data_IF_924900066270
#
_entry.id   IF_924900066270
#
_cell.length_a   1.000
_cell.length_b   1.000
_cell.length_c   1.000
_cell.angle_alpha   90.00
_cell.angle_beta   90.00
_cell.angle_gamma   90.00
#
_symmetry.space_group_name_H-M   'P 1'
#
loop_
_entity.id
_entity.type
_entity.pdbx_description
1 polymer ?
#
# COMPACT_ATOMS: atom_id res chain seq x y z
N UNK A 1 -18.42 20.59 -5.43
CA UNK A 1 -18.50 22.40 -5.85
C UNK A 1 -18.58 22.81 -4.14
N UNK A 2 -19.62 22.22 -3.22
CA UNK A 2 -19.85 22.39 -1.89
C UNK A 2 -19.06 22.04 -0.93
N UNK A 3 -17.45 21.23 -1.51
CA UNK A 3 -16.65 20.91 -0.20
C UNK A 3 -15.66 21.83 -0.51
N UNK A 4 -15.65 22.74 -1.33
CA UNK A 4 -14.51 23.80 -1.21
C UNK A 4 -15.17 25.53 -0.68
N UNK A 5 -16.59 25.27 -0.85
CA UNK A 5 -17.49 26.11 0.29
C UNK A 5 -16.85 25.79 1.80
N UNK A 6 -17.30 24.63 2.42
CA UNK A 6 -16.98 24.77 3.64
C UNK A 6 -15.46 25.03 4.21
N UNK A 7 -14.74 24.76 3.29
CA UNK A 7 -13.22 25.18 4.30
C UNK A 7 -13.24 26.24 3.67
N UNK A 8 -13.27 27.04 2.51
CA UNK A 8 -13.71 28.60 2.45
C UNK A 8 -14.48 29.31 3.11
N UNK A 9 -15.54 28.53 3.93
CA UNK A 9 -16.04 28.94 4.72
C UNK A 9 -15.46 29.18 6.50
N UNK A 10 -14.81 28.42 6.78
CA UNK A 10 -14.07 27.83 7.79
C UNK A 10 -12.92 28.92 8.07
N UNK A 11 -12.26 28.76 6.72
CA UNK A 11 -10.96 29.85 6.64
C UNK A 11 -11.15 31.52 6.86
N UNK A 12 -12.45 31.89 5.91
CA UNK A 12 -12.75 33.10 6.29
C UNK A 12 -13.29 33.39 7.72
N UNK A 13 -13.75 32.65 8.51
CA UNK A 13 -14.59 32.74 9.95
C UNK A 13 -13.12 32.94 10.42
N UNK A 14 -12.33 32.01 10.41
CA UNK A 14 -10.53 32.55 11.29
C UNK A 14 -10.32 33.44 11.04
N UNK A 15 -9.98 33.72 9.61
CA UNK A 15 -9.19 35.72 9.40
C UNK A 15 -10.17 36.33 9.40
N UNK A 16 -11.51 36.46 10.18
CA UNK A 16 -12.19 37.64 10.43
C UNK A 16 -11.99 37.75 12.39
N UNK A 17 -12.30 36.73 12.95
CA UNK A 17 -11.61 36.48 14.51
C UNK A 17 -10.26 36.71 14.45
N UNK A 18 -9.83 36.43 13.31
CA UNK A 18 -8.17 36.55 13.72
C UNK A 18 -7.90 38.01 13.81
N UNK A 19 -8.48 39.16 12.91
CA UNK A 19 -8.27 39.96 11.96
C UNK A 19 -8.93 41.06 13.39
N UNK A 20 -9.53 40.86 14.05
CA UNK A 20 -11.21 41.13 15.09
C UNK A 20 -9.95 41.21 16.36
N UNK A 21 -9.14 39.86 16.72
CA UNK A 21 -8.78 39.61 18.25
C UNK A 21 -7.38 40.62 17.67
N UNK A 22 -6.49 40.40 16.71
CA UNK A 22 -5.22 41.10 16.38
C UNK A 22 -5.36 42.14 16.74
N UNK A 23 -6.58 43.01 16.31
CA UNK A 23 -6.78 44.38 16.09
C UNK A 23 -7.22 44.85 17.64
N UNK A 24 -7.77 44.13 18.42
CA UNK A 24 -8.22 44.42 19.60
C UNK A 24 -6.88 44.31 20.56
N UNK A 25 -5.98 43.06 20.51
CA UNK A 25 -4.77 43.07 21.09
C UNK A 25 -3.73 43.75 20.92
N UNK A 26 -3.76 44.44 19.97
CA UNK A 26 -2.57 45.16 19.23
C UNK A 26 -1.52 44.20 18.67
N UNK A 27 -1.46 42.45 18.49
CA UNK A 27 -1.07 41.47 18.55
C UNK A 27 -0.92 40.90 17.04
N UNK A 28 -0.11 41.10 16.36
CA UNK A 28 -0.18 39.65 15.38
C UNK A 28 0.39 38.39 15.60
N UNK A 29 0.62 38.21 17.02
CA UNK A 29 0.77 36.91 16.87
C UNK A 29 -0.78 36.30 17.30
N UNK A 30 -1.58 36.98 17.54
CA UNK A 30 -2.81 36.43 18.62
C UNK A 30 -3.55 36.25 16.82
N UNK A 31 -3.48 37.49 15.50
CA UNK A 31 -3.88 37.61 14.58
C UNK A 31 -3.93 35.99 14.00
N UNK A 32 -2.19 35.48 14.07
CA UNK A 32 -2.09 34.37 13.24
C UNK A 32 -2.12 33.41 14.00
N UNK A 33 -2.12 33.32 15.63
CA UNK A 33 -3.01 32.23 16.33
C UNK A 33 -4.35 31.78 15.93
N UNK A 34 -4.74 32.69 15.44
CA UNK A 34 -6.69 32.03 15.09
C UNK A 34 -6.39 31.71 13.46
N UNK A 35 -5.60 32.16 12.77
CA UNK A 35 -5.67 31.81 11.37
C UNK A 35 -5.29 30.54 11.41
N UNK A 36 -4.08 30.05 12.52
CA UNK A 36 -3.54 28.66 12.87
C UNK A 36 -4.67 27.59 13.32
N UNK A 37 -5.35 27.94 14.43
CA UNK A 37 -6.22 27.07 14.41
C UNK A 37 -7.68 27.14 13.76
N UNK A 38 -7.78 28.01 12.57
CA UNK A 38 -8.41 27.46 11.07
C UNK A 38 -7.87 26.79 10.32
N UNK A 39 -6.48 26.29 10.30
CA UNK A 39 -5.73 25.70 9.19
C UNK A 39 -5.43 24.15 9.44
N UNK A 40 -5.40 24.37 10.75
CA UNK A 40 -5.32 23.03 11.80
C UNK A 40 -7.24 22.11 11.75
N UNK A 41 -8.13 22.79 11.43
CA UNK A 41 -9.15 22.94 11.70
C UNK A 41 -9.76 22.06 10.18
N UNK A 42 -9.03 22.89 9.11
CA UNK A 42 -9.20 22.42 7.79
C UNK A 42 -8.36 21.27 7.34
N UNK A 43 -6.80 21.19 7.89
CA UNK A 43 -6.01 20.01 7.55
C UNK A 43 -7.02 18.93 8.49
N UNK A 44 -7.44 18.85 9.66
CA UNK A 44 -7.84 17.82 10.55
C UNK A 44 -8.62 17.26 9.58
N UNK A 45 -10.02 17.81 8.96
CA UNK A 45 -11.04 17.53 8.24
C UNK A 45 -10.31 16.47 7.15
N UNK A 46 -9.36 17.64 6.28
CA UNK A 46 -9.07 16.55 5.19
C UNK A 46 -8.17 15.32 5.61
N UNK A 47 -7.09 15.25 6.40
CA UNK A 47 -7.66 14.13 7.67
C UNK A 47 -8.34 12.69 7.54
N UNK A 48 -8.96 13.36 8.58
CA UNK A 48 -10.24 12.41 8.66
C UNK A 48 -11.26 11.72 6.95
N UNK A 49 -11.06 12.79 6.33
CA UNK A 49 -11.83 12.22 4.90
C UNK A 49 -10.76 11.64 4.15
N UNK A 50 -9.61 11.92 4.11
CA UNK A 50 -8.65 10.74 3.28
C UNK A 50 -8.92 9.33 4.56
N UNK A 51 -8.98 9.38 5.70
CA UNK A 51 -8.50 8.43 6.67
C UNK A 51 -10.16 7.42 5.97
N UNK A 52 -11.06 8.00 5.97
CA UNK A 52 -12.28 7.77 5.52
C UNK A 52 -12.47 6.88 4.06
N UNK A 53 -12.07 7.63 3.71
CA UNK A 53 -11.53 7.34 1.66
C UNK A 53 -11.06 5.45 1.89
N UNK A 54 -9.46 6.09 2.65
CA UNK A 54 -8.60 4.87 2.39
C UNK A 54 -9.56 3.25 2.98
N UNK A 55 -10.45 3.54 4.09
CA UNK A 55 -11.24 2.36 5.28
C UNK A 55 -12.15 1.96 3.86
N UNK A 56 -12.90 2.68 3.32
CA UNK A 56 -13.73 2.59 2.28
C UNK A 56 -13.40 1.50 1.05
N UNK A 57 -11.95 1.67 0.45
CA UNK A 57 -11.56 0.48 -0.34
C UNK A 57 -10.48 -0.41 0.53
N UNK A 58 -10.19 -0.38 1.41
CA UNK A 58 -9.35 -1.04 2.11
C UNK A 58 -7.86 -0.86 2.01
N UNK A 59 -7.46 0.30 1.66
CA UNK A 59 -6.47 0.76 1.37
C UNK A 59 -5.26 0.75 2.87
N UNK A 60 -4.42 0.63 2.56
CA UNK A 60 -3.03 0.79 3.56
C UNK A 60 -2.89 2.38 3.58
N UNK A 61 -3.05 3.37 4.85
CA UNK A 61 -2.27 4.23 4.73
C UNK A 61 -1.06 5.09 4.93
N UNK A 62 -0.06 4.32 3.49
CA UNK A 62 1.24 4.30 3.14
C UNK A 62 1.34 5.05 1.82
N UNK A 63 0.79 6.61 1.73
CA UNK A 63 0.98 7.34 1.09
C UNK A 63 2.16 8.46 2.02
N UNK A 64 2.64 9.47 1.05
CA UNK A 64 3.32 10.40 1.94
C UNK A 64 2.74 11.36 2.82
N UNK A 65 1.01 11.20 2.27
CA UNK A 65 0.06 12.25 2.81
C UNK A 65 0.31 11.98 3.69
N UNK A 66 -0.16 9.93 5.20
CA UNK A 66 0.08 10.44 6.05
C UNK A 66 1.09 9.99 6.87
N UNK A 67 1.97 9.83 5.87
CA UNK A 67 3.74 9.39 6.62
C UNK A 67 4.52 10.60 7.35
N UNK A 68 4.46 11.63 5.86
CA UNK A 68 5.39 13.23 6.40
C UNK A 68 4.37 13.98 6.88
N UNK A 69 3.53 14.23 6.48
CA UNK A 69 2.31 15.39 6.93
C UNK A 69 1.86 15.45 8.40
N UNK A 70 1.33 14.65 8.81
CA UNK A 70 1.37 15.10 9.93
C UNK A 70 2.26 15.52 11.09
N UNK A 71 3.08 14.52 11.06
CA UNK A 71 4.32 14.80 11.75
C UNK A 71 5.01 16.31 12.01
N UNK A 72 4.93 16.68 10.21
CA UNK A 72 5.52 18.42 10.48
C UNK A 72 4.60 19.12 10.70
N UNK A 73 3.14 18.68 10.39
CA UNK A 73 2.17 19.32 10.71
C UNK A 73 2.41 19.52 12.94
N UNK A 74 2.46 18.23 13.01
CA UNK A 74 2.82 18.04 14.79
C UNK A 74 3.92 19.26 14.97
N UNK A 75 5.21 18.74 14.58
CA UNK A 75 6.58 19.88 14.37
C UNK A 75 6.13 21.32 14.66
N UNK A 76 5.59 21.78 13.90
CA UNK A 76 5.23 23.04 13.97
C UNK A 76 3.99 23.76 14.83
N UNK A 77 3.71 22.95 15.12
CA UNK A 77 2.33 23.21 15.72
C UNK A 77 3.31 23.15 17.30
N UNK A 78 3.89 22.78 17.71
CA UNK A 78 4.66 22.92 19.09
C UNK A 78 5.44 23.91 18.88
N UNK A 79 6.08 24.05 17.86
CA UNK A 79 7.00 25.13 17.94
C UNK A 79 6.55 26.92 17.96
N UNK A 80 5.50 26.46 16.89
CA UNK A 80 4.44 27.96 17.41
C UNK A 80 3.77 27.85 18.76
N UNK A 81 3.70 27.01 19.44
CA UNK A 81 3.09 27.19 20.97
C UNK A 81 4.26 28.09 21.89
N UNK A 82 5.70 28.27 21.46
CA UNK A 82 6.01 29.37 22.15
C UNK A 82 5.91 31.06 21.87
N UNK A 83 5.04 30.77 20.44
CA UNK A 83 4.67 32.41 19.91
C UNK A 83 2.88 32.78 20.20
N UNK A 84 1.88 31.93 20.52
CA UNK A 84 1.01 31.84 20.82
C UNK A 84 0.69 32.72 21.76
N UNK A 85 -0.29 33.70 21.59
CA UNK A 85 -1.27 34.71 22.45
C UNK A 85 -2.33 33.97 22.97
N UNK A 86 -2.79 32.90 22.51
CA UNK A 86 -4.21 31.99 23.37
C UNK A 86 -3.83 30.12 23.55
N UNK A 87 -3.87 30.07 24.67
CA UNK A 87 -3.07 28.40 25.16
C UNK A 87 -2.18 28.43 25.41
N UNK A 88 -1.14 29.44 24.99
CA UNK A 88 0.54 28.87 25.35
C UNK A 88 0.92 29.20 26.92
N UNK A 89 -0.24 28.93 28.01
CA UNK A 89 0.43 29.05 29.52
C UNK A 89 1.24 27.50 29.47
N UNK A 90 2.12 27.85 29.75
CA UNK A 90 2.79 26.35 30.50
C UNK A 90 1.94 25.75 31.25
N UNK A 91 1.87 24.55 31.04
CA UNK A 91 1.06 23.90 32.59
C UNK A 91 1.77 22.36 33.14
N UNK A 92 3.54 22.91 32.83
CA UNK A 92 3.89 22.09 33.46
C UNK A 92 5.62 23.18 33.88
N UNK A 93 6.13 23.03 34.93
CA UNK A 93 7.25 23.52 35.81
C UNK A 93 8.76 22.96 35.30
N UNK A 94 9.32 23.29 34.41
CA UNK A 94 10.71 23.45 33.83
C UNK A 94 10.98 22.50 32.66
N UNK A 95 9.78 22.37 31.83
CA UNK A 95 9.64 21.88 30.42
C UNK A 95 8.49 22.74 30.18
N UNK A 96 8.56 23.20 28.97
CA UNK A 96 7.42 23.87 28.00
C UNK A 96 6.64 22.72 27.52
N UNK A 97 5.54 23.48 27.80
CA UNK A 97 4.08 21.74 27.70
C UNK A 97 2.38 22.94 27.87
N UNK A 98 1.76 23.64 26.63
CA UNK A 98 0.88 24.21 27.17
C UNK A 98 -0.34 23.77 26.37
N UNK A 99 -1.48 23.67 26.69
CA UNK A 99 -2.77 23.45 26.09
C UNK A 99 -3.16 23.33 24.93
N UNK A 100 -2.27 24.81 24.32
CA UNK A 100 -2.10 24.66 22.55
C UNK A 100 -1.28 23.38 21.97
N UNK A 101 0.14 23.17 22.87
CA UNK A 101 0.90 21.87 22.50
C UNK A 101 0.03 20.89 22.73
N UNK A 102 -0.74 20.29 23.43
CA UNK A 102 -1.55 19.34 24.10
C UNK A 102 -2.96 18.86 22.80
N UNK A 103 -3.31 20.10 22.37
CA UNK A 103 -4.39 20.32 21.60
C UNK A 103 -4.13 20.05 19.87
N UNK A 104 -3.80 20.78 19.47
CA UNK A 104 -2.78 21.15 18.25
C UNK A 104 -2.02 20.23 18.10
N UNK A 105 -0.52 20.09 18.37
CA UNK A 105 0.56 19.69 18.29
C UNK A 105 0.39 17.90 18.27
N UNK A 106 0.31 17.68 19.90
CA UNK A 106 0.51 16.16 20.36
C UNK A 106 -0.34 15.11 19.55
N UNK A 107 -1.30 15.42 19.35
CA UNK A 107 -2.31 14.48 18.09
C UNK A 107 -1.08 13.57 17.01
N UNK A 108 -0.80 15.11 16.64
CA UNK A 108 -0.38 14.90 15.18
C UNK A 108 1.20 14.51 15.38
N UNK A 109 1.93 14.47 16.41
CA UNK A 109 3.27 13.91 16.73
C UNK A 109 2.43 12.22 16.77
N UNK A 110 2.13 11.67 17.91
CA UNK A 110 1.32 11.08 18.31
C UNK A 110 1.26 9.39 16.80
N UNK A 111 0.06 10.43 15.94
CA UNK A 111 -0.05 10.13 14.46
C UNK A 111 1.46 9.93 13.24
N UNK A 112 2.42 10.55 14.05
CA UNK A 112 3.60 11.01 13.05
C UNK A 112 4.26 9.28 13.42
N UNK A 113 4.79 9.63 14.81
CA UNK A 113 5.53 9.08 15.26
C UNK A 113 5.03 7.07 14.93
N UNK A 114 3.94 6.68 15.13
CA UNK A 114 2.98 5.81 14.42
C UNK A 114 2.88 5.38 13.07
N UNK A 115 2.72 6.50 12.42
CA UNK A 115 2.94 6.25 11.01
C UNK A 115 4.29 5.75 10.46
N UNK A 116 5.52 6.48 11.26
CA UNK A 116 6.96 5.96 11.36
C UNK A 116 7.05 4.81 11.76
N UNK A 117 6.51 4.18 12.79
CA UNK A 117 6.40 3.05 13.49
C UNK A 117 5.99 2.05 11.93
N UNK A 118 4.82 2.09 11.68
CA UNK A 118 4.55 1.31 10.91
C UNK A 118 5.20 1.26 9.18
N UNK A 119 6.27 2.56 8.71
CA UNK A 119 7.19 2.32 7.92
C UNK A 119 8.06 1.60 8.22
N UNK A 120 8.67 1.27 9.17
CA UNK A 120 9.50 -0.20 9.78
C UNK A 120 9.25 -1.09 9.75
N UNK A 121 8.03 -1.15 10.58
CA UNK A 121 7.10 -2.78 10.53
C UNK A 121 6.39 -3.32 9.91
N UNK A 122 5.12 -2.64 8.89
CA UNK A 122 4.19 -3.10 8.12
C UNK A 122 4.25 -2.57 6.89
N UNK A 123 4.59 -1.35 6.25
CA UNK A 123 4.82 -0.93 5.58
C UNK A 123 5.92 -1.34 4.33
N UNK A 124 5.78 -1.82 3.18
CA UNK A 124 6.93 -2.07 2.16
C UNK A 124 6.97 -1.08 1.28
N UNK A 125 6.01 -0.48 0.77
CA UNK A 125 6.51 1.09 -0.03
C UNK A 125 5.59 2.09 0.44
N UNK A 126 6.05 3.11 0.20
CA UNK A 126 5.46 4.48 0.68
C UNK A 126 5.35 5.26 -0.42
N UNK A 127 3.76 5.85 -1.10
CA UNK A 127 3.57 5.93 -2.44
C UNK A 127 4.20 7.56 -2.30
N UNK A 128 4.26 7.72 -3.13
CA UNK A 128 4.38 9.83 -3.21
C UNK A 128 3.62 9.79 -4.78
N UNK A 129 2.33 10.36 -4.84
CA UNK A 129 1.66 10.20 -6.25
C UNK A 129 1.71 8.55 -6.87
N UNK A 130 2.25 8.85 -7.96
CA UNK A 130 3.00 7.65 -8.81
C UNK A 130 3.60 7.05 -8.62
N UNK A 131 4.64 7.25 -7.86
CA UNK A 131 6.36 6.94 -7.29
C UNK A 131 6.39 6.32 -6.34
N UNK A 132 6.52 4.57 -6.28
CA UNK A 132 6.94 4.30 -4.84
C UNK A 132 8.28 4.24 -4.82
N UNK A 133 8.30 4.19 -3.17
CA UNK A 133 9.65 4.21 -2.25
C UNK A 133 9.82 3.54 -1.58
N UNK A 134 10.85 2.38 -1.22
CA UNK A 134 11.23 1.50 -0.18
C UNK A 134 11.03 1.91 1.10
N UNK A 135 9.20 1.69 1.77
CA UNK A 135 9.07 2.08 3.37
C UNK A 135 10.72 2.45 4.12
N UNK A 136 11.43 1.42 4.48
CA UNK A 136 12.45 1.57 5.19
C UNK A 136 13.60 2.72 5.23
N UNK A 137 13.77 2.56 3.76
CA UNK A 137 14.56 3.83 3.40
C UNK A 137 14.38 5.21 3.44
N UNK A 138 12.50 5.29 3.68
CA UNK A 138 12.01 6.48 3.56
C UNK A 138 11.91 6.60 5.21
N UNK A 139 11.89 5.86 5.79
CA UNK A 139 11.50 5.75 7.55
C UNK A 139 12.65 6.23 8.37
N UNK A 140 13.88 5.70 7.57
CA UNK A 140 15.52 6.40 8.35
C UNK A 140 15.80 7.91 7.62
N UNK A 141 15.43 7.95 6.10
CA UNK A 141 15.39 9.24 5.60
C UNK A 141 14.55 10.31 6.74
N UNK A 142 13.56 10.02 7.15
CA UNK A 142 12.70 10.60 7.71
C UNK A 142 12.91 10.80 9.34
N UNK A 143 13.27 9.98 10.42
CA UNK A 143 13.94 9.47 11.53
C UNK A 143 14.88 10.43 11.40
N UNK A 144 16.43 10.31 10.67
CA UNK A 144 17.39 11.20 10.89
C UNK A 144 16.82 12.64 10.37
N UNK A 145 16.18 12.88 9.69
CA UNK A 145 15.23 14.45 9.03
C UNK A 145 14.69 14.59 10.37
N UNK A 146 14.03 14.00 11.02
CA UNK A 146 13.18 14.83 12.51
C UNK A 146 14.60 15.01 13.24
N UNK A 147 15.56 13.68 13.75
CA UNK A 147 16.35 14.20 14.27
C UNK A 147 17.34 15.57 14.44
N UNK A 148 17.75 15.46 13.37
CA UNK A 148 18.67 16.66 12.61
C UNK A 148 17.89 18.20 13.14
N UNK A 149 16.51 18.07 12.93
CA UNK A 149 15.89 19.23 12.88
C UNK A 149 15.11 19.72 14.55
N UNK A 150 15.37 18.55 14.88
CA UNK A 150 15.18 18.85 16.92
C UNK A 150 16.18 19.49 17.40
N UNK A 151 17.50 18.93 17.11
CA UNK A 151 18.56 19.20 18.00
C UNK A 151 19.04 20.25 16.98
N UNK A 152 19.09 20.86 16.28
CA UNK A 152 19.24 22.07 15.25
C UNK A 152 18.05 23.29 15.88
N UNK A 153 16.80 23.07 16.34
CA UNK A 153 16.13 23.64 16.62
C UNK A 153 16.50 24.10 17.87
N UNK A 154 17.19 23.26 19.03
CA UNK A 154 17.11 23.26 20.47
C UNK A 154 18.48 23.75 20.30
N UNK A 155 19.53 23.54 19.80
CA UNK A 155 21.11 24.36 19.82
C UNK A 155 20.73 25.79 19.43
N UNK A 156 20.39 26.15 18.16
CA UNK A 156 19.62 28.03 17.81
C UNK A 156 19.37 27.99 18.96
N UNK A 157 17.91 27.57 19.62
CA UNK A 157 17.41 28.68 20.64
C UNK A 157 17.75 28.18 21.91
N UNK A 158 18.76 27.15 22.16
CA UNK A 158 19.81 27.49 23.87
C UNK A 158 21.00 28.62 23.36
N UNK A 159 21.37 28.58 22.00
CA UNK A 159 22.61 29.63 22.06
C UNK A 159 21.92 30.90 22.03
N UNK A 160 20.75 31.04 21.16
CA UNK A 160 20.39 32.39 21.25
C UNK A 160 19.44 32.95 22.11
N UNK A 161 19.02 31.81 23.64
CA UNK A 161 18.23 32.48 24.96
C UNK A 161 18.90 31.70 25.80
N UNK A 162 19.47 32.07 26.29
CA UNK A 162 20.17 31.44 28.25
C UNK A 162 19.29 30.70 28.71
N UNK A 163 18.09 30.49 28.23
CA UNK A 163 16.90 30.01 29.42
C UNK A 163 15.38 29.28 28.52
N UNK A 164 15.70 29.16 27.34
CA UNK A 164 14.68 28.95 26.69
C UNK A 164 14.52 26.51 27.09
N UNK A 165 13.25 26.78 27.61
CA UNK A 165 12.31 25.96 28.25
C UNK A 165 12.39 24.57 27.33
N UNK A 166 12.64 23.23 27.41
CA UNK A 166 12.68 22.18 26.57
C UNK A 166 11.13 21.77 26.32
N UNK A 167 10.77 21.82 25.06
CA UNK A 167 9.57 21.06 24.56
C UNK A 167 9.04 19.88 24.63
N UNK A 168 8.46 19.62 25.39
CA UNK A 168 8.38 18.43 25.97
C UNK A 168 7.62 17.49 24.86
N UNK A 169 6.90 18.38 23.97
CA UNK A 169 6.17 17.73 22.80
C UNK A 169 7.69 17.22 21.61
N UNK A 170 8.22 17.89 21.15
CA UNK A 170 9.58 17.62 21.07
C UNK A 170 10.78 16.90 21.51
N UNK A 171 10.78 16.57 22.90
CA UNK A 171 11.67 15.92 23.64
C UNK A 171 10.56 14.00 23.72
N UNK A 172 9.30 14.26 24.01
CA UNK A 172 8.61 13.02 23.21
C UNK A 172 9.03 12.24 22.13
N UNK A 173 9.13 13.71 21.10
CA UNK A 173 9.29 12.97 19.62
C UNK A 173 10.41 12.30 18.95
N UNK A 174 11.89 13.14 19.57
CA UNK A 174 13.07 12.60 19.76
C UNK A 174 13.22 11.29 20.40
N UNK A 175 12.70 10.96 21.51
CA UNK A 175 12.99 9.53 22.04
C UNK A 175 12.14 8.70 21.43
N UNK A 176 11.00 9.09 21.12
CA UNK A 176 10.30 8.04 20.35
C UNK A 176 10.71 7.54 18.94
N UNK A 177 11.65 8.69 18.03
CA UNK A 177 12.24 8.42 16.67
C UNK A 177 13.64 7.85 17.07
N UNK A 178 14.43 8.21 18.05
CA UNK A 178 15.44 7.00 18.41
C UNK A 178 14.83 5.68 18.94
N UNK A 179 14.02 5.33 20.01
CA UNK A 179 13.77 4.45 20.55
C UNK A 179 12.86 3.27 18.75
N UNK A 180 12.13 4.28 18.19
CA UNK A 180 11.95 3.38 16.89
C UNK A 180 13.03 2.90 16.25
N UNK A 181 13.61 3.90 15.53
CA UNK A 181 15.26 3.41 15.05
C UNK A 181 16.25 2.62 15.30
N UNK A 182 16.20 2.40 16.77
CA UNK A 182 17.32 1.12 17.71
C UNK A 182 16.29 -0.07 17.46
N UNK A 183 14.54 -0.10 17.86
CA UNK A 183 14.09 -1.49 18.13
C UNK A 183 13.60 -1.90 16.71
N UNK A 184 13.13 -0.85 15.73
CA UNK A 184 12.67 -1.24 14.33
C UNK A 184 13.22 -1.35 13.48
N UNK A 185 14.32 -0.25 13.44
CA UNK A 185 15.32 0.07 12.27
C UNK A 185 16.41 -1.45 12.45
N UNK A 186 17.25 -1.49 13.70
CA UNK A 186 18.20 -1.87 13.29
C UNK A 186 17.84 -3.71 13.97
N UNK A 187 17.30 -3.73 14.69
CA UNK A 187 17.40 -5.38 15.85
C UNK A 187 15.97 -5.98 14.69
N UNK A 188 15.28 -5.37 14.04
CA UNK A 188 14.06 -6.40 13.58
C UNK A 188 14.90 -6.37 11.87
N UNK A 189 15.69 -7.73 12.27
CA UNK A 189 15.69 -8.91 10.57
C UNK A 189 13.93 -9.03 10.49
N UNK A 190 13.67 -8.42 9.43
CA UNK A 190 12.21 -8.78 9.00
C UNK A 190 12.04 -10.28 9.31
N UNK A 191 10.91 -10.77 9.76
CA UNK A 191 9.90 -11.77 9.98
C UNK A 191 9.60 -11.86 8.54
N UNK A 192 9.76 -12.89 7.94
CA UNK A 192 10.15 -13.20 6.67
C UNK A 192 8.11 -12.94 6.39
N UNK A 193 7.68 -11.64 6.19
CA UNK A 193 6.32 -11.69 5.38
C UNK A 193 5.03 -11.47 6.75
N UNK A 194 4.32 -10.72 7.33
CA UNK A 194 3.63 -10.39 8.29
C UNK A 194 2.42 -11.77 7.44
N UNK A 195 2.32 -12.62 8.70
CA UNK A 195 1.44 -13.61 8.22
C UNK A 195 0.17 -13.41 8.14
N UNK A 196 -0.36 -12.70 8.93
CA UNK A 196 -1.93 -11.70 8.81
C UNK A 196 -1.83 -12.26 7.15
N UNK A 197 -0.94 -11.39 6.14
CA UNK A 197 -1.66 -11.78 4.55
C UNK A 197 -1.55 -13.38 4.36
N UNK A 198 -0.93 -14.13 4.71
CA UNK A 198 -0.88 -15.75 4.43
C UNK A 198 -1.96 -16.52 5.33
N UNK A 199 -2.06 -15.88 6.37
CA UNK A 199 -3.26 -16.25 6.95
C UNK A 199 -4.52 -15.87 7.01
N UNK A 200 -4.44 -14.53 6.55
CA UNK A 200 -6.22 -13.79 6.54
C UNK A 200 -6.74 -14.76 4.93
N UNK A 201 -5.59 -15.30 3.68
CA UNK A 201 -5.61 -15.37 2.61
C UNK A 201 -6.20 -16.83 2.82
N UNK A 202 -5.22 -17.89 3.79
CA UNK A 202 -6.13 -19.18 4.26
C UNK A 202 -7.20 -19.45 4.85
N UNK A 203 -7.24 -18.37 5.84
CA UNK A 203 -8.27 -18.48 6.48
C UNK A 203 -9.24 -18.05 5.58
N UNK A 204 -9.51 -16.95 5.08
CA UNK A 204 -10.63 -16.90 3.37
C UNK A 204 -10.69 -17.69 2.77
N UNK A 205 -9.75 -18.59 2.52
CA UNK A 205 -9.17 -19.57 1.40
C UNK A 205 -10.14 -21.10 2.15
N UNK A 206 -10.03 -21.36 3.18
CA UNK A 206 -10.46 -22.29 4.31
C UNK A 206 -12.20 -22.24 4.18
N UNK A 207 -12.54 -20.56 4.67
CA UNK A 207 -13.74 -19.91 4.36
C UNK A 207 -14.67 -20.67 3.49
N UNK A 208 -14.24 -20.24 2.15
CA UNK A 208 -14.36 -20.34 0.95
C UNK A 208 -14.58 -21.99 0.86
N UNK A 209 -13.24 -22.73 0.70
CA UNK A 209 -13.45 -23.91 0.15
C UNK A 209 -14.77 -24.65 1.11
N UNK A 210 -15.10 -24.30 2.44
CA UNK A 210 -15.70 -24.24 3.29
C UNK A 210 -17.57 -24.62 2.41
N UNK A 211 -17.35 -23.23 1.47
CA UNK A 211 -18.83 -22.58 0.90
C UNK A 211 -18.60 -23.37 -0.40
N UNK A 212 -17.49 -23.69 -1.25
CA UNK A 212 -17.52 -24.39 -2.28
C UNK A 212 -17.30 -25.93 -2.65
N UNK A 213 -16.94 -26.43 -1.32
CA UNK A 213 -16.63 -27.73 -1.94
C UNK A 213 -18.66 -28.20 -1.69
N UNK A 214 -18.95 -28.69 -2.83
CA UNK A 214 -20.21 -29.39 -3.00
C UNK A 214 -20.48 -29.94 -1.82
N UNK A 215 -20.89 -30.26 -0.70
CA UNK A 215 -21.28 -31.06 0.23
C UNK A 215 -21.76 -32.41 -0.59
N UNK A 216 -20.58 -33.41 -0.90
CA UNK A 216 -20.61 -34.74 -1.43
C UNK A 216 -21.87 -35.60 -0.11
N UNK A 217 -22.94 -35.58 -0.57
CA UNK A 217 -23.77 -36.55 0.33
C UNK A 217 -23.16 -37.70 -0.26
N UNK A 218 -22.12 -38.47 0.59
CA UNK A 218 -22.16 -39.54 1.05
C UNK A 218 -23.25 -40.22 0.81
N UNK A 219 -23.94 -40.41 -0.24
CA UNK A 219 -24.83 -41.33 0.04
C UNK A 219 -24.49 -42.60 1.36
N UNK A 220 -25.31 -42.90 2.21
CA UNK A 220 -24.86 -43.75 3.17
C UNK A 220 -25.82 -44.70 2.62
N UNK A 221 -25.12 -45.45 1.68
CA UNK A 221 -25.53 -47.00 1.16
C UNK A 221 -25.11 -47.76 2.39
N UNK A 222 -26.03 -48.46 3.15
CA UNK A 222 -26.09 -48.96 3.82
C UNK A 222 -26.22 -50.29 3.38
N UNK A 223 -24.80 -50.75 3.11
CA UNK A 223 -24.72 -52.01 2.74
C UNK A 223 -25.12 -52.93 4.11
N UNK A 224 -25.69 -53.72 4.70
CA UNK A 224 -25.78 -54.07 5.83
C UNK A 224 -24.86 -55.81 5.36
N UNK A 225 -23.48 -56.06 6.16
CA UNK A 225 -22.94 -57.18 5.42
C UNK A 225 -22.39 -57.20 7.03
N UNK A 226 -23.57 -58.26 7.98
CA UNK A 226 -23.23 -59.33 8.59
C UNK A 226 -22.35 -59.56 8.67
N UNK A 227 -21.88 -60.13 10.10
CA UNK A 227 -20.85 -60.24 11.30
C UNK A 227 -19.22 -61.26 10.70
N UNK A 228 -18.73 -60.68 11.02
CA UNK A 228 -18.29 -61.40 12.47
C UNK A 228 -17.06 -60.69 13.24
N UNK A 229 -16.54 -60.76 14.97
CA UNK A 229 -15.57 -60.13 15.65
C UNK A 229 -15.12 -61.14 15.94
N UNK A 230 -13.54 -61.07 15.58
CA UNK A 230 -12.45 -61.54 16.99
C UNK A 230 -11.26 -60.73 16.82
N UNK A 231 -10.42 -60.68 18.07
CA UNK A 231 -9.40 -59.74 18.41
C UNK A 231 -8.36 -60.84 18.08
N UNK A 232 -7.29 -59.85 18.39
CA UNK A 232 -6.09 -60.23 18.68
C UNK A 232 -4.68 -58.85 18.86
N UNK A 233 -4.18 -58.24 19.82
CA UNK A 233 -2.93 -58.32 19.88
C UNK A 233 -1.64 -58.30 18.99
N UNK A 234 -1.04 -57.51 18.80
CA UNK A 234 0.38 -58.02 19.64
C UNK A 234 1.63 -56.69 19.12
N UNK A 235 2.12 -56.29 20.63
CA UNK A 235 3.37 -54.98 19.63
C UNK A 235 4.65 -56.28 19.26
N UNK A 236 5.25 -55.24 18.60
CA UNK A 236 7.00 -54.73 18.83
C UNK A 236 7.63 -54.19 17.56
N UNK A 237 8.21 -52.89 18.05
CA UNK A 237 9.96 -52.52 17.49
C UNK A 237 10.84 -53.80 16.98
N UNK A 238 10.86 -52.93 16.00
CA UNK A 238 12.79 -52.58 15.67
C UNK A 238 13.36 -52.11 14.09
N UNK A 239 14.16 -51.60 14.42
CA UNK A 239 15.46 -50.87 13.56
C UNK A 239 15.20 -52.44 12.14
N UNK A 240 16.21 -52.14 11.11
CA UNK A 240 17.69 -51.57 10.81
C UNK A 240 17.89 -51.75 9.14
N UNK A 241 18.56 -50.32 9.14
CA UNK A 241 19.65 -50.48 8.27
C UNK A 241 19.61 -51.15 7.06
N UNK A 242 19.22 -50.74 5.32
CA UNK A 242 20.29 -51.08 4.40
C UNK A 242 20.41 -50.49 3.28
N UNK A 243 21.94 -49.64 3.11
CA UNK A 243 22.32 -48.95 1.88
C UNK A 243 22.06 -49.42 0.51
N UNK A 244 21.96 -49.44 -0.51
CA UNK A 244 22.34 -49.36 -1.89
C UNK A 244 22.58 -48.19 -2.78
N UNK A 245 23.90 -48.65 -2.99
CA UNK A 245 24.07 -47.27 -3.81
C UNK A 245 24.31 -47.92 -5.84
N UNK A 246 24.16 -47.07 -6.22
CA UNK A 246 24.15 -47.19 -7.81
C UNK A 246 24.92 -46.09 -8.63
N UNK A 247 26.29 -46.48 -8.66
CA UNK A 247 26.79 -45.73 -9.54
C UNK A 247 26.84 -45.81 -11.27
N UNK A 248 26.23 -45.34 -12.04
CA UNK A 248 26.60 -46.07 -13.31
C UNK A 248 27.01 -45.37 -14.41
N UNK A 249 28.64 -44.85 -14.73
CA UNK A 249 29.50 -44.38 -16.09
C UNK A 249 29.74 -45.16 -17.09
N UNK A 250 29.20 -44.05 -18.74
CA UNK A 250 29.72 -44.20 -19.73
C UNK A 250 29.71 -46.04 -20.43
N UNK A 251 29.34 -45.92 -21.96
CA UNK A 251 30.42 -44.87 -22.83
C UNK A 251 29.28 -44.16 -24.04
N UNK A 252 30.40 -43.33 -24.67
CA UNK A 252 30.63 -42.64 -25.97
C UNK A 252 31.19 -43.18 -27.33
N UNK A 253 30.10 -42.89 -28.01
CA UNK A 253 30.45 -43.30 -29.61
C UNK A 253 30.54 -42.08 -30.29
N UNK A 254 31.39 -41.65 -31.10
CA UNK A 254 31.45 -40.49 -31.97
C UNK A 254 30.80 -40.20 -33.39
N UNK A 255 30.34 -39.68 -33.07
CA UNK A 255 29.70 -39.51 -35.53
C UNK A 255 30.01 -37.88 -35.81
N UNK A 256 30.86 -37.51 -35.87
CA UNK A 256 31.05 -36.17 -36.63
C UNK A 256 30.09 -35.75 -37.79
N UNK A 257 29.42 -35.31 -38.22
CA UNK A 257 28.86 -35.31 -39.78
C UNK A 257 28.79 -33.25 -39.48
N UNK A 258 29.33 -33.05 -40.54
CA UNK A 258 29.98 -31.39 -41.14
C UNK A 258 28.79 -30.34 -40.90
N UNK A 259 29.01 -29.02 -41.09
CA UNK A 259 27.98 -27.83 -41.35
C UNK A 259 27.54 -27.93 -42.18
N UNK A 260 26.81 -27.72 -42.38
CA UNK A 260 25.92 -26.82 -43.92
C UNK A 260 24.65 -25.93 -43.67
N UNK A 261 25.42 -24.83 -43.75
CA UNK A 261 24.73 -23.40 -43.80
C UNK A 261 23.63 -23.31 -44.14
N UNK A 262 22.58 -23.61 -43.88
CA UNK A 262 21.07 -23.29 -44.98
C UNK A 262 20.62 -22.56 -43.75
N UNK A 263 20.69 -21.00 -45.07
CA UNK A 263 20.19 -20.04 -44.67
C UNK A 263 18.83 -20.07 -45.24
N UNK A 264 18.12 -20.54 -43.61
CA UNK A 264 16.46 -20.04 -43.30
C UNK A 264 16.47 -18.35 -43.42
N UNK A 265 16.20 -17.78 -44.81
CA UNK A 265 15.51 -16.39 -45.03
C UNK A 265 14.02 -16.66 -44.00
N UNK A 266 13.96 -16.35 -42.99
CA UNK A 266 13.01 -16.60 -42.36
C UNK A 266 11.67 -15.46 -42.61
N UNK A 267 10.74 -15.46 -43.56
CA UNK A 267 9.96 -14.56 -44.16
C UNK A 267 9.19 -14.04 -43.23
N UNK A 268 9.34 -13.12 -42.89
CA UNK A 268 8.49 -12.01 -41.94
C UNK A 268 7.18 -11.91 -42.66
N UNK A 269 6.46 -12.91 -42.31
CA UNK A 269 4.33 -12.57 -42.66
C UNK A 269 4.17 -11.69 -42.10
N UNK A 270 4.36 -10.62 -42.59
CA UNK A 270 3.50 -9.46 -41.83
C UNK A 270 1.67 -9.27 -41.85
N UNK A 271 1.55 -9.68 -40.85
CA UNK A 271 0.70 -10.34 -40.83
C UNK A 271 -0.31 -9.17 -40.73
N UNK A 272 -1.17 -8.84 -42.17
CA UNK A 272 -2.52 -7.85 -42.26
C UNK A 272 -2.87 -7.51 -41.06
N UNK A 273 -3.64 -6.14 -40.83
CA UNK A 273 -3.90 -5.85 -39.60
C UNK A 273 -5.80 -6.11 -40.55
N UNK A 274 -6.05 -7.54 -40.04
CA UNK A 274 -7.58 -7.48 -40.05
C UNK A 274 -8.22 -6.29 -38.64
N UNK A 275 -8.70 -5.41 -39.03
CA UNK A 275 -8.94 -4.44 -37.52
C UNK A 275 -10.41 -4.48 -37.33
N UNK A 276 -11.30 -5.81 -37.42
CA UNK A 276 -12.36 -6.15 -37.33
C UNK A 276 -12.04 -6.73 -35.79
N UNK A 277 -12.08 -6.05 -34.96
CA UNK A 277 -12.31 -6.67 -33.14
C UNK A 277 -13.32 -7.62 -33.02
N UNK A 278 -13.30 -8.81 -33.13
CA UNK A 278 -14.42 -9.91 -32.97
C UNK A 278 -14.21 -10.16 -31.61
N UNK A 279 -15.80 -10.14 -30.61
CA UNK A 279 -16.11 -10.05 -29.93
C UNK A 279 -15.61 -9.40 -28.72
N UNK A 280 -16.28 -8.32 -29.07
CA UNK A 280 -16.07 -7.55 -28.24
C UNK A 280 -16.32 -7.43 -26.44
N UNK A 281 -17.43 -8.59 -26.55
CA UNK A 281 -17.83 -9.34 -25.27
C UNK A 281 -16.36 -9.88 -23.82
N UNK A 282 -15.42 -9.92 -25.12
CA UNK A 282 -14.74 -10.85 -23.82
C UNK A 282 -13.99 -10.16 -23.64
N UNK A 283 -13.88 -8.82 -23.61
CA UNK A 283 -13.45 -7.39 -22.90
C UNK A 283 -14.06 -6.61 -21.64
N UNK A 284 -15.39 -7.43 -21.07
CA UNK A 284 -16.21 -6.56 -20.76
C UNK A 284 -15.93 -7.02 -19.17
N UNK A 285 -15.82 -6.16 -18.35
CA UNK A 285 -15.57 -6.79 -16.77
C UNK A 285 -16.62 -7.90 -16.34
N UNK A 286 -16.62 -8.59 -15.55
CA UNK A 286 -17.68 -9.54 -15.08
C UNK A 286 -18.13 -8.51 -13.54
N UNK A 287 -18.84 -8.11 -13.79
CA UNK A 287 -19.76 -7.61 -13.32
C UNK A 287 -21.24 -6.80 -13.37
N UNK A 288 -22.17 -6.59 -11.95
CA UNK A 288 -23.44 -6.12 -12.67
C UNK A 288 -23.71 -4.94 -12.99
N UNK A 289 -22.96 -3.58 -13.26
CA UNK A 289 -23.17 -2.73 -13.84
C UNK A 289 -21.46 -2.56 -14.37
N UNK A 290 -21.54 -1.59 -15.57
CA UNK A 290 -20.47 -1.12 -16.18
C UNK A 290 -20.52 0.76 -16.11
N UNK A 291 -19.20 0.57 -15.41
CA UNK A 291 -18.96 1.90 -15.13
C UNK A 291 -17.56 2.26 -16.00
N UNK A 292 -17.12 3.79 -16.30
CA UNK A 292 -15.76 4.27 -16.46
C UNK A 292 -14.29 3.34 -15.35
N UNK A 293 -14.87 3.20 -14.34
CA UNK A 293 -13.58 2.79 -13.32
C UNK A 293 -13.28 1.45 -13.76
N UNK A 294 -14.18 0.49 -14.11
CA UNK A 294 -14.30 -1.02 -14.46
C UNK A 294 -13.10 -1.12 -15.91
N UNK A 295 -13.11 -0.41 -16.26
CA UNK A 295 -11.52 -0.16 -17.54
C UNK A 295 -10.63 0.40 -17.03
N UNK A 296 -10.11 0.86 -15.82
CA UNK A 296 -8.98 1.11 -15.39
C UNK A 296 -8.14 -0.18 -14.97
N UNK A 297 -6.87 0.08 -15.14
CA UNK A 297 -6.13 -0.61 -14.64
C UNK A 297 -5.85 -0.91 -13.05
N UNK A 298 -5.96 -2.35 -12.58
CA UNK A 298 -6.15 -3.06 -11.58
C UNK A 298 -5.21 -2.61 -10.87
N UNK A 299 -3.87 -2.24 -11.18
CA UNK A 299 -2.43 -1.73 -10.53
C UNK A 299 -2.64 -0.45 -10.45
N UNK A 300 -2.03 0.46 -11.27
CA UNK A 300 -2.07 1.98 -11.23
C UNK A 300 -3.40 3.11 -11.23
N UNK A 301 -4.65 1.99 -11.12
CA UNK A 301 -5.64 2.62 -11.49
C UNK A 301 -6.33 3.85 -12.08
N UNK A 302 -5.61 4.14 -13.52
CA UNK A 302 -5.83 5.17 -14.34
C UNK A 302 -6.28 4.05 -15.70
N UNK A 303 -6.93 4.80 -16.19
CA UNK A 303 -7.74 4.66 -17.59
C UNK A 303 -6.81 4.49 -18.28
N UNK A 304 -6.29 3.54 -19.22
CA UNK A 304 -5.62 3.47 -20.12
C UNK A 304 -5.83 4.37 -21.73
N UNK A 305 -4.96 5.13 -21.96
CA UNK A 305 -4.97 6.60 -22.82
C UNK A 305 -3.65 6.40 -23.33
N UNK A 306 -4.17 7.40 -24.93
CA UNK A 306 -3.23 7.88 -25.92
C UNK A 306 -2.83 8.71 -25.55
N UNK A 307 -1.71 9.94 -25.45
CA UNK A 307 -0.71 9.12 -25.96
C UNK A 307 0.66 8.41 -25.05
N UNK A 308 0.04 8.33 -23.78
CA UNK A 308 0.80 8.50 -22.53
C UNK A 308 1.45 6.54 -22.43
N UNK A 309 0.11 6.21 -22.76
CA UNK A 309 0.50 4.52 -23.07
C UNK A 309 0.87 3.89 -24.37
N UNK A 310 1.50 4.78 -25.42
CA UNK A 310 1.74 3.95 -26.01
C UNK A 310 2.59 3.00 -26.10
N UNK A 311 2.29 1.56 -26.32
CA UNK A 311 3.20 0.48 -26.75
C UNK A 311 2.97 -0.15 -24.89
N UNK A 312 2.40 0.20 -24.51
CA UNK A 312 2.74 -0.62 -23.14
C UNK A 312 1.66 -1.80 -23.35
N UNK A 313 0.20 -1.60 -24.24
CA UNK A 313 -0.53 -2.86 -24.29
C UNK A 313 -1.30 -2.99 -23.07
N UNK A 314 -2.40 -3.39 -22.78
CA UNK A 314 -3.47 -3.75 -21.92
C UNK A 314 -3.34 -5.42 -21.78
N UNK A 315 -3.75 -6.20 -20.57
CA UNK A 315 -4.04 -7.86 -20.38
C UNK A 315 -5.20 -7.54 -19.57
N UNK A 316 -6.21 -8.57 -20.03
CA UNK A 316 -7.10 -8.34 -19.22
C UNK A 316 -7.18 -9.54 -18.53
N UNK A 317 -7.90 -10.28 -17.25
CA UNK A 317 -7.69 -11.26 -16.25
C UNK A 317 -8.44 -12.18 -17.33
N UNK A 318 -8.37 -13.36 -17.53
CA UNK A 318 -9.48 -14.57 -17.70
C UNK A 318 -10.55 -14.50 -17.29
N UNK A 319 -10.30 -14.61 -15.67
CA UNK A 319 -11.90 -15.08 -15.40
C UNK A 319 -12.55 -13.74 -14.49
N UNK A 320 -11.74 -12.93 -14.12
CA UNK A 320 -13.13 -11.28 -13.88
C UNK A 320 -12.98 -10.59 -14.87
N UNK A 321 -12.29 -10.58 -16.29
CA UNK A 321 -11.79 -9.49 -17.41
C UNK A 321 -11.42 -8.10 -16.82
N UNK A 322 -11.03 -7.80 -15.84
CA UNK A 322 -10.87 -6.37 -15.24
C UNK A 322 -9.29 -6.14 -15.69
N UNK A 323 -8.76 -5.09 -16.51
CA UNK A 323 -7.68 -4.84 -17.35
C UNK A 323 -6.72 -4.52 -16.26
N UNK A 324 -5.20 -4.66 -17.09
CA UNK A 324 -3.96 -4.11 -16.18
C UNK A 324 -3.02 -3.82 -17.48
N UNK A 325 -2.19 -2.69 -17.34
CA UNK A 325 -1.20 -2.90 -18.48
C UNK A 325 -0.37 -4.21 -18.16
N UNK A 326 0.33 -4.50 -19.27
CA UNK A 326 1.02 -5.62 -19.37
C UNK A 326 2.23 -5.59 -19.01
N UNK A 327 3.23 -4.63 -18.81
CA UNK A 327 4.01 -4.80 -18.21
C UNK A 327 4.03 -4.50 -16.21
N UNK A 328 3.17 -4.23 -15.80
CA UNK A 328 2.27 -3.97 -14.62
C UNK A 328 1.77 -5.96 -13.98
N UNK A 329 1.14 -6.51 -15.28
CA UNK A 329 0.69 -7.71 -15.16
C UNK A 329 1.90 -8.28 -15.42
N UNK A 330 2.82 -8.48 -15.83
CA UNK A 330 3.94 -9.37 -16.12
C UNK A 330 4.95 -9.33 -14.64
N UNK A 331 5.17 -7.70 -13.94
CA UNK A 331 5.65 -7.42 -12.77
C UNK A 331 4.71 -8.61 -11.23
N UNK A 332 3.49 -8.21 -11.72
CA UNK A 332 2.74 -8.76 -10.73
C UNK A 332 3.18 -10.39 -10.87
N UNK A 333 2.89 -10.74 -12.01
CA UNK A 333 3.01 -12.91 -12.13
C UNK A 333 4.15 -13.35 -12.09
N UNK A 334 5.31 -12.60 -11.79
CA UNK A 334 6.66 -12.91 -11.18
C UNK A 334 6.81 -13.13 -9.82
N UNK A 335 5.58 -12.23 -8.74
CA UNK A 335 5.20 -13.06 -7.53
C UNK A 335 3.80 -13.00 -7.14
N UNK A 336 3.23 -12.86 -7.85
CA UNK A 336 2.25 -13.77 -7.67
C UNK A 336 1.20 -14.66 -9.18
N UNK A 337 0.48 -15.62 -8.23
CA UNK A 337 0.07 -16.66 -9.84
C UNK A 337 -1.62 -16.41 -9.46
N UNK A 338 -2.62 -15.27 -8.81
CA UNK A 338 -3.12 -14.97 -8.65
C UNK A 338 -3.79 -13.70 -9.14
N UNK A 339 -4.92 -13.31 -9.57
CA UNK A 339 -5.39 -11.72 -9.66
C UNK A 339 -5.79 -11.22 -9.13
N UNK A 340 -4.93 -9.62 -8.80
CA UNK A 340 -5.04 -9.03 -8.00
C UNK A 340 -6.32 -8.19 -7.44
N UNK A 341 -7.68 -8.61 -8.43
CA UNK A 341 -8.96 -7.95 -8.02
C UNK A 341 -9.98 -9.33 -7.64
N UNK A 342 -9.75 -10.72 -8.49
CA UNK A 342 -11.03 -11.35 -7.91
C UNK A 342 -10.05 -12.62 -7.54
N UNK A 343 -8.50 -12.35 -7.37
CA UNK A 343 -7.72 -13.51 -6.30
C UNK A 343 -8.00 -14.89 -7.22
N UNK A 344 -8.60 -14.99 -8.47
CA UNK A 344 -8.61 -16.40 -8.94
C UNK A 344 -7.22 -16.73 -9.13
N UNK A 345 -6.65 -18.29 -9.48
CA UNK A 345 -5.29 -18.35 -10.43
C UNK A 345 -5.44 -18.34 -11.44
N UNK A 346 -4.40 -17.46 -12.00
CA UNK A 346 -4.42 -17.14 -13.19
C UNK A 346 -3.73 -18.84 -14.15
N UNK A 347 -4.25 -19.01 -15.33
CA UNK A 347 -3.51 -20.08 -15.87
C UNK A 347 -1.99 -20.08 -16.38
N UNK A 348 -1.09 -20.97 -15.84
CA UNK A 348 0.43 -20.94 -16.06
C UNK A 348 0.37 -20.76 -17.65
N UNK A 349 -0.49 -21.01 -19.00
CA UNK A 349 -0.70 -20.67 -20.08
C UNK A 349 -0.39 -19.70 -20.31
N UNK A 350 -1.42 -18.76 -19.42
CA UNK A 350 -1.71 -17.39 -19.94
C UNK A 350 -1.13 -16.92 -18.84
N UNK A 351 0.03 -17.22 -17.90
CA UNK A 351 1.41 -15.99 -17.40
C UNK A 351 2.36 -16.08 -18.28
N UNK A 352 2.47 -17.47 -19.25
CA UNK A 352 3.81 -17.63 -20.03
C UNK A 352 3.51 -16.54 -21.27
N UNK A 353 2.20 -16.65 -21.68
CA UNK A 353 1.90 -15.75 -23.01
C UNK A 353 0.27 -14.96 -22.66
N UNK A 354 0.37 -14.05 -22.24
CA UNK A 354 -0.75 -13.32 -21.97
C UNK A 354 -1.08 -12.64 -23.20
N UNK A 355 -2.66 -12.77 -23.41
CA UNK A 355 -3.09 -12.11 -24.47
C UNK A 355 -3.46 -10.43 -24.39
N UNK A 356 -2.04 -9.75 -25.29
CA UNK A 356 -1.82 -8.55 -25.25
C UNK A 356 -2.84 -7.68 -26.39
N UNK A 357 -3.58 -6.71 -25.57
CA UNK A 357 -4.72 -5.87 -27.14
C UNK A 357 -3.61 -4.65 -26.74
N UNK A 358 -3.74 -3.98 -28.16
CA UNK A 358 -3.00 -2.92 -28.30
C UNK A 358 -3.67 -1.59 -27.28
N UNK A 359 -3.45 -0.60 -26.85
CA UNK A 359 -4.34 0.66 -25.59
C UNK A 359 -4.77 0.94 -26.81
N UNK A 360 -4.71 1.31 -28.31
CA UNK A 360 -5.34 1.60 -29.30
C UNK A 360 -6.93 1.07 -29.21
N UNK A 361 -6.36 -0.37 -29.20
CA UNK A 361 -7.64 -1.40 -29.80
C UNK A 361 -8.63 -1.42 -28.40
N UNK A 362 -7.73 -1.26 -27.47
CA UNK A 362 -8.46 -1.49 -25.75
C UNK A 362 -9.23 0.19 -25.20
N UNK A 363 -8.80 0.93 -25.67
CA UNK A 363 -9.70 2.32 -26.39
C UNK A 363 -11.03 2.49 -26.61
N UNK A 364 -10.86 1.68 -28.30
CA UNK A 364 -11.96 1.25 -28.90
C UNK A 364 -13.33 0.73 -28.12
N UNK A 365 -12.51 -0.67 -27.82
CA UNK A 365 -13.39 -1.56 -27.08
C UNK A 365 -14.35 -0.79 -25.92
N UNK A 366 -13.48 -0.40 -24.73
CA UNK A 366 -14.10 0.52 -23.56
C UNK A 366 -15.21 1.53 -23.97
N UNK A 367 -14.89 1.95 -24.79
CA UNK A 367 -15.96 3.08 -25.30
C UNK A 367 -16.84 2.57 -26.01
N UNK A 368 -17.24 1.17 -26.72
CA UNK A 368 -18.07 0.64 -27.22
C UNK A 368 -19.05 0.34 -26.06
N UNK A 369 -18.08 -0.54 -24.96
CA UNK A 369 -18.70 -1.55 -24.05
C UNK A 369 -19.69 -0.25 -22.80
N UNK A 370 -18.74 0.90 -23.02
CA UNK A 370 -19.57 2.17 -21.86
C UNK A 370 -20.72 3.05 -22.94
N UNK A 371 -21.02 2.74 -24.19
CA UNK A 371 -21.81 3.51 -24.91
C UNK A 371 -22.81 2.95 -24.53
N UNK A 372 -23.81 3.48 -24.29
CA UNK A 372 -25.56 3.04 -24.62
C UNK A 372 -25.69 2.66 -25.95
#
# INVERSE_FOLDING_TARGET
MARNKTITIIFTIFLIIGAIHGLLSYSFSNFVTWLLIGLWLIFTLKIFENIKRHREFNSPQNTAFFVILPLCVGIFYSIWGFYTGVLGENLLGGVYFSLWSLIFAFPYILYGSFSLYRCFKKYNVIYFGTKAVKARTLGYLLSISVLIFILTYWITFYSAIESFPLDLNLLLLLIATILLVILFGFTNKRSSLPALTRDYIANRTRTINRLTTPRTQRQHVRTTRVTNPTPSTRATTHTTRSRTQSSRITPTSNKQTTRIKTSNTTHITRAQPTSKIQNVNKFKPRGSYLSLEDFKCIFCFKLPKLPEDRGRGVVVCPNCRYPSHSDEFKDWMRTSNLCSRCSAPIPSSFRRNPRVVSVKNYVIIYRQLLKK
#
